data_IF_723995786583
#
_entry.id   IF_723995786583
#
_cell.length_a   1.000
_cell.length_b   1.000
_cell.length_c   1.000
_cell.angle_alpha   90.00
_cell.angle_beta   90.00
_cell.angle_gamma   90.00
#
_symmetry.space_group_name_H-M   'P 1'
#
loop_
_entity.id
_entity.type
_entity.pdbx_description
1 polymer ?
#
# COMPACT_ATOMS: atom_id res chain seq x y z
N UNK A 1 46.92 -5.48 -47.07
CA UNK A 1 47.77 -5.96 -45.22
C UNK A 1 46.33 -5.46 -44.30
N UNK A 2 45.43 -5.62 -43.72
CA UNK A 2 44.80 -5.41 -42.97
C UNK A 2 44.94 -4.77 -41.42
N UNK A 3 45.27 -3.66 -41.35
CA UNK A 3 45.23 -2.95 -39.99
C UNK A 3 43.82 -3.59 -39.40
N UNK A 4 44.41 -4.57 -38.22
CA UNK A 4 43.69 -4.81 -37.28
C UNK A 4 43.80 -3.65 -35.92
N UNK A 5 42.22 -3.27 -35.91
CA UNK A 5 41.98 -2.06 -34.97
C UNK A 5 42.55 -2.89 -33.48
N UNK A 6 43.38 -2.66 -32.73
CA UNK A 6 43.69 -3.12 -31.55
C UNK A 6 42.63 -2.57 -30.82
N UNK A 7 41.29 -2.87 -30.52
CA UNK A 7 40.97 -2.23 -29.11
C UNK A 7 41.62 -1.84 -28.07
N UNK A 8 42.34 -0.67 -27.69
CA UNK A 8 42.99 0.00 -26.43
C UNK A 8 41.78 -0.12 -25.64
N UNK A 9 41.93 -1.33 -24.34
CA UNK A 9 41.58 -1.59 -23.22
C UNK A 9 42.29 -0.27 -22.51
N UNK A 10 41.10 0.31 -21.20
CA UNK A 10 41.94 0.77 -19.95
C UNK A 10 42.89 0.40 -19.11
N UNK A 11 42.50 -0.98 -19.27
CA UNK A 11 43.63 -2.45 -18.57
C UNK A 11 44.99 -2.50 -19.20
N UNK A 12 45.32 -2.84 -20.23
CA UNK A 12 46.16 -2.66 -21.38
C UNK A 12 47.37 -1.36 -20.97
N UNK A 13 46.66 -0.23 -21.03
CA UNK A 13 47.62 1.17 -20.90
C UNK A 13 47.94 1.38 -19.60
N UNK A 14 47.18 0.65 -18.45
CA UNK A 14 47.52 0.78 -17.19
C UNK A 14 48.40 -0.61 -16.84
N UNK A 15 48.77 -1.41 -17.62
CA UNK A 15 50.27 -2.08 -17.38
C UNK A 15 51.55 -1.73 -18.06
N UNK A 16 51.20 -1.11 -19.22
CA UNK A 16 52.29 -0.68 -19.67
C UNK A 16 53.02 0.50 -18.84
N UNK A 17 52.09 1.52 -18.13
CA UNK A 17 52.42 2.34 -17.30
C UNK A 17 52.63 2.19 -15.98
N UNK A 18 53.24 1.40 -14.88
CA UNK A 18 53.13 1.40 -14.05
C UNK A 18 52.89 2.32 -12.93
N UNK A 19 53.77 3.69 -13.31
CA UNK A 19 53.39 4.84 -12.74
C UNK A 19 52.26 5.20 -12.46
N UNK A 20 51.42 5.26 -13.85
CA UNK A 20 50.19 6.00 -14.05
C UNK A 20 49.08 5.16 -12.80
N UNK A 21 49.16 3.58 -13.01
CA UNK A 21 48.50 2.68 -12.51
C UNK A 21 48.83 2.99 -10.84
N UNK A 22 49.93 3.33 -10.38
CA UNK A 22 49.86 3.94 -8.84
C UNK A 22 49.30 5.62 -8.55
N UNK A 23 49.74 6.03 -8.86
CA UNK A 23 48.95 7.32 -8.86
C UNK A 23 47.67 7.33 -8.98
N UNK A 24 46.85 6.53 -9.57
CA UNK A 24 45.34 6.55 -9.63
C UNK A 24 44.56 5.77 -9.14
N UNK A 25 45.02 4.02 -8.05
CA UNK A 25 45.13 3.97 -6.97
C UNK A 25 45.26 4.76 -5.50
N UNK A 26 46.74 5.81 -5.48
CA UNK A 26 46.41 6.68 -4.45
C UNK A 26 45.46 7.49 -4.40
N UNK A 27 44.85 8.22 -6.11
CA UNK A 27 43.87 8.80 -6.08
C UNK A 27 42.57 8.36 -5.56
N UNK A 28 42.15 7.03 -5.92
CA UNK A 28 41.11 6.70 -5.97
C UNK A 28 40.75 6.06 -4.09
N UNK A 29 42.26 5.65 -3.19
CA UNK A 29 42.00 5.49 -1.94
C UNK A 29 41.68 7.21 -1.03
N UNK A 30 42.79 8.21 -1.99
CA UNK A 30 42.07 9.10 -1.63
C UNK A 30 40.89 10.06 -1.39
N UNK A 31 40.21 9.91 -2.56
CA UNK A 31 39.05 9.86 -3.14
C UNK A 31 37.88 9.22 -1.94
N UNK A 32 38.19 7.80 -1.83
CA UNK A 32 37.73 6.83 -0.92
C UNK A 32 37.50 7.30 0.51
N UNK A 33 38.49 7.58 1.23
CA UNK A 33 38.99 8.14 2.44
C UNK A 33 37.73 9.53 2.61
N UNK A 34 37.80 10.33 1.82
CA UNK A 34 37.13 11.90 2.06
C UNK A 34 36.22 11.46 1.77
N UNK A 35 35.39 10.38 1.24
CA UNK A 35 34.06 10.20 1.08
C UNK A 35 33.70 9.39 2.08
N UNK A 36 34.24 8.63 2.76
CA UNK A 36 34.10 8.16 3.85
C UNK A 36 33.90 8.73 5.19
N UNK A 37 35.28 9.89 5.58
CA UNK A 37 35.61 10.66 6.34
C UNK A 37 34.21 11.86 6.16
N UNK A 38 33.96 12.58 5.03
CA UNK A 38 32.16 12.99 4.85
C UNK A 38 31.50 12.17 5.49
N UNK A 39 31.15 10.70 5.33
CA UNK A 39 30.06 10.38 5.32
C UNK A 39 29.98 10.27 7.31
N UNK A 40 30.98 9.84 7.77
CA UNK A 40 30.88 9.60 9.30
C UNK A 40 30.90 11.42 9.54
N UNK A 41 31.44 12.14 9.26
CA UNK A 41 31.39 13.43 9.94
C UNK A 41 29.81 13.78 9.92
N UNK A 42 28.95 13.78 9.08
CA UNK A 42 27.39 14.03 8.69
C UNK A 42 27.08 12.81 9.82
N UNK A 43 27.07 11.76 9.89
CA UNK A 43 26.63 10.70 10.39
C UNK A 43 26.33 11.26 12.40
N UNK A 44 28.22 12.07 12.82
CA UNK A 44 28.18 11.92 14.29
C UNK A 44 26.94 13.62 14.23
N UNK A 45 27.71 14.87 13.03
CA UNK A 45 26.47 15.54 13.29
C UNK A 45 24.66 15.22 13.64
N UNK A 46 24.37 14.29 12.56
CA UNK A 46 23.10 14.08 12.39
C UNK A 46 23.11 12.81 13.60
N UNK A 47 23.79 12.63 14.94
CA UNK A 47 24.04 11.77 15.67
C UNK A 47 23.37 12.22 17.00
N UNK A 48 24.13 13.79 17.28
CA UNK A 48 23.86 14.44 18.26
C UNK A 48 22.60 14.37 18.96
N UNK A 49 22.66 14.27 20.65
CA UNK A 49 21.89 13.94 21.72
C UNK A 49 20.43 14.74 21.20
N UNK A 50 19.96 15.44 20.54
CA UNK A 50 19.00 16.52 20.14
C UNK A 50 18.09 15.27 18.89
N UNK A 51 19.03 14.89 18.14
CA UNK A 51 18.54 14.39 16.77
C UNK A 51 17.93 12.95 17.56
N UNK A 52 18.94 12.29 18.53
CA UNK A 52 18.90 11.09 19.04
C UNK A 52 17.42 10.80 19.45
N UNK A 53 16.94 11.96 20.47
CA UNK A 53 16.05 11.92 21.37
C UNK A 53 14.50 11.59 20.40
N UNK A 54 14.71 12.85 19.53
CA UNK A 54 13.55 13.20 18.17
C UNK A 54 12.65 12.07 17.17
N UNK A 55 14.53 11.16 17.19
CA UNK A 55 13.98 10.21 16.31
C UNK A 55 13.88 8.82 17.12
N UNK A 56 14.18 8.74 18.10
CA UNK A 56 13.79 7.79 18.92
C UNK A 56 12.39 7.53 19.63
N UNK A 57 12.52 8.65 19.85
CA UNK A 57 10.48 8.95 20.30
C UNK A 57 9.55 8.96 19.18
N UNK A 58 10.10 9.37 18.00
CA UNK A 58 9.04 9.41 16.96
C UNK A 58 9.14 7.87 16.51
N UNK A 59 10.03 7.20 16.51
CA UNK A 59 10.16 5.78 16.15
C UNK A 59 9.36 4.76 17.31
N UNK A 60 9.34 5.40 18.56
CA UNK A 60 8.21 4.51 19.41
C UNK A 60 7.40 4.92 19.49
N UNK A 61 7.03 6.03 19.03
CA UNK A 61 4.93 5.97 18.68
C UNK A 61 4.83 5.64 17.78
N UNK A 62 5.88 5.64 16.54
CA UNK A 62 5.42 5.03 14.99
C UNK A 62 4.80 3.39 15.21
N UNK A 63 6.23 2.72 16.07
CA UNK A 63 6.07 1.06 16.32
C UNK A 63 4.98 1.15 17.23
N UNK A 64 4.48 1.76 18.15
CA UNK A 64 3.74 1.80 19.07
C UNK A 64 2.05 1.51 18.43
N UNK A 65 1.83 2.75 17.52
CA UNK A 65 0.85 2.98 16.45
C UNK A 65 0.62 1.66 15.40
N UNK A 66 1.75 1.58 15.23
CA UNK A 66 1.53 -0.09 14.48
C UNK A 66 1.12 -1.16 15.31
N UNK A 67 1.75 -1.16 15.92
CA UNK A 67 1.14 -2.15 17.50
C UNK A 67 0.02 -2.13 17.80
N UNK A 68 -0.46 -1.18 17.87
CA UNK A 68 -2.27 -1.07 18.09
C UNK A 68 -2.88 -1.09 17.27
N UNK A 69 -2.17 -1.00 15.87
CA UNK A 69 -3.47 -1.23 14.60
C UNK A 69 -3.36 -2.91 14.38
N UNK A 70 -1.98 -3.42 14.42
CA UNK A 70 -1.93 -5.26 14.38
C UNK A 70 -2.59 -5.81 15.90
N UNK A 71 -2.65 -5.32 16.57
CA UNK A 71 -3.24 -5.95 17.73
C UNK A 71 -4.81 -6.03 17.53
N UNK A 72 -5.26 -4.46 17.13
CA UNK A 72 -6.73 -4.28 16.96
C UNK A 72 -7.51 -5.55 15.62
N UNK A 73 -6.71 -5.74 15.01
CA UNK A 73 -6.70 -6.37 13.89
C UNK A 73 -6.34 -8.00 14.30
N UNK A 74 -5.79 -8.41 14.91
CA UNK A 74 -5.68 -9.68 15.89
C UNK A 74 -6.60 -9.91 16.56
N UNK A 75 -6.64 -9.23 17.10
CA UNK A 75 -8.00 -9.25 18.71
C UNK A 75 -9.40 -9.31 17.78
N UNK A 76 -9.54 -8.73 16.54
CA UNK A 76 -10.92 -8.75 15.68
C UNK A 76 -10.81 -10.08 14.92
N UNK A 77 -9.70 -10.63 15.09
CA UNK A 77 -9.92 -12.21 13.99
C UNK A 77 -10.30 -13.43 15.20
N UNK A 78 -9.49 -12.81 16.47
CA UNK A 78 -9.81 -13.58 17.85
C UNK A 78 -11.35 -13.53 18.39
N UNK A 79 -11.69 -12.57 18.04
CA UNK A 79 -13.31 -12.69 18.75
C UNK A 79 -14.22 -13.06 17.59
N UNK A 80 -13.73 -13.25 16.62
CA UNK A 80 -15.09 -13.20 15.51
C UNK A 80 -14.74 -15.00 15.46
N UNK A 81 -13.52 -15.72 15.63
CA UNK A 81 -13.07 -17.02 15.63
C UNK A 81 -13.27 -17.91 17.17
N UNK A 82 -12.90 -16.93 17.69
CA UNK A 82 -13.83 -17.88 19.44
C UNK A 82 -14.73 -17.63 19.57
N UNK A 83 -15.91 -16.86 18.89
CA UNK A 83 -17.37 -17.11 19.50
C UNK A 83 -18.41 -17.29 18.20
N UNK A 84 -17.82 -17.44 16.87
CA UNK A 84 -18.69 -18.28 15.58
C UNK A 84 -18.16 -19.67 15.57
N UNK A 85 -18.75 -20.77 15.83
CA UNK A 85 -18.72 -21.95 15.58
C UNK A 85 -18.24 -22.12 14.26
N UNK A 86 -18.67 -21.40 13.69
CA UNK A 86 -18.33 -21.80 11.68
C UNK A 86 -18.05 -20.54 10.93
N UNK A 87 -17.03 -21.10 10.63
CA UNK A 87 -15.72 -19.84 9.76
C UNK A 87 -16.42 -19.14 8.49
N UNK A 88 -17.36 -18.18 8.07
CA UNK A 88 -17.40 -17.89 6.29
C UNK A 88 -16.15 -16.99 6.29
N UNK A 89 -15.25 -17.14 5.75
CA UNK A 89 -14.04 -16.61 5.41
C UNK A 89 -15.01 -15.13 3.94
N UNK A 90 -15.84 -15.39 3.01
CA UNK A 90 -16.55 -14.58 2.21
C UNK A 90 -16.65 -13.26 2.91
N UNK A 91 -16.94 -13.85 4.24
CA UNK A 91 -17.56 -12.04 4.32
C UNK A 91 -16.51 -10.81 5.14
N UNK A 92 -15.23 -11.18 5.05
CA UNK A 92 -13.87 -10.23 4.77
C UNK A 92 -13.76 -9.80 3.32
N UNK A 93 -13.88 -10.45 2.35
CA UNK A 93 -14.09 -10.66 0.94
C UNK A 93 -15.03 -9.44 0.77
N UNK A 94 -16.42 -10.02 1.04
CA UNK A 94 -17.53 -8.52 0.98
C UNK A 94 -17.56 -7.60 1.62
N UNK A 95 -16.92 -7.38 2.63
CA UNK A 95 -16.62 -6.57 3.10
C UNK A 95 -15.60 -5.30 2.87
N UNK A 96 -14.54 -5.85 2.18
CA UNK A 96 -13.48 -5.12 1.37
C UNK A 96 -13.99 -4.87 0.00
N UNK A 97 -14.65 -5.69 -0.50
CA UNK A 97 -15.66 -5.53 -2.13
C UNK A 97 -16.20 -4.17 -1.65
N UNK A 98 -17.23 -3.60 -0.60
CA UNK A 98 -18.16 -3.26 -0.01
C UNK A 98 -17.55 -1.72 0.23
N UNK A 99 -16.09 -1.44 0.73
CA UNK A 99 -15.60 -0.28 1.25
C UNK A 99 -14.85 0.03 -0.26
N UNK A 100 -14.42 -0.98 -1.30
CA UNK A 100 -14.01 -0.74 -2.61
C UNK A 100 -15.19 -0.18 -3.21
N UNK A 101 -16.30 -0.66 -3.52
CA UNK A 101 -17.35 0.17 -4.15
C UNK A 101 -17.93 1.55 -3.82
N UNK A 102 -17.89 1.34 -2.54
CA UNK A 102 -17.93 2.73 -1.55
C UNK A 102 -16.91 3.73 -2.22
N UNK A 103 -15.81 3.63 -1.89
CA UNK A 103 -14.81 4.76 -2.58
C UNK A 103 -14.95 4.92 -3.74
N UNK A 104 -14.72 4.12 -4.68
CA UNK A 104 -14.93 4.10 -6.55
C UNK A 104 -16.30 5.00 -6.42
N UNK A 105 -17.64 4.33 -5.93
CA UNK A 105 -19.13 5.69 -6.04
C UNK A 105 -19.22 6.69 -5.29
N UNK A 106 -17.95 6.78 -4.27
CA UNK A 106 -17.81 8.01 -3.72
C UNK A 106 -17.23 8.87 -5.04
N UNK A 107 -15.89 8.30 -5.49
CA UNK A 107 -15.32 9.29 -6.73
C UNK A 107 -15.85 9.87 -7.46
N UNK A 108 -16.51 8.92 -8.01
CA UNK A 108 -17.60 9.35 -9.56
C UNK A 108 -18.87 10.10 -9.18
N UNK A 109 -19.56 10.00 -7.72
CA UNK A 109 -20.36 10.76 -7.12
C UNK A 109 -20.00 12.73 -7.54
N UNK A 110 -18.44 12.38 -6.48
CA UNK A 110 -17.94 13.35 -6.47
C UNK A 110 -17.70 14.64 -7.43
N UNK A 111 -16.87 13.68 -8.78
CA UNK A 111 -16.91 14.15 -10.00
C UNK A 111 -18.32 14.76 -10.68
N UNK A 112 -18.76 13.68 -10.64
CA UNK A 112 -20.36 14.77 -10.98
C UNK A 112 -20.98 15.61 -10.25
N UNK A 113 -20.47 16.06 -9.13
CA UNK A 113 -21.60 16.88 -8.13
C UNK A 113 -20.74 18.15 -8.23
N UNK A 114 -19.14 18.51 -8.81
CA UNK A 114 -18.45 19.35 -9.26
C UNK A 114 -18.71 19.65 -10.69
N UNK A 115 -19.74 18.81 -11.29
CA UNK A 115 -19.77 19.42 -12.75
C UNK A 115 -20.34 20.43 -12.44
N UNK A 116 -20.20 22.21 -13.07
CA UNK A 116 -21.11 23.16 -13.28
C UNK A 116 -22.43 22.99 -14.13
N UNK A 117 -22.38 22.74 -14.95
CA UNK A 117 -23.41 22.17 -15.58
C UNK A 117 -24.08 21.01 -15.70
N UNK A 118 -24.45 20.12 -14.00
CA UNK A 118 -25.48 19.79 -13.45
C UNK A 118 -26.01 20.44 -12.48
N UNK A 119 -27.57 20.12 -12.21
CA UNK A 119 -27.90 20.58 -11.20
C UNK A 119 -27.94 20.77 -9.72
N UNK A 120 -27.09 19.72 -9.66
CA UNK A 120 -26.30 19.62 -8.26
C UNK A 120 -25.75 20.44 -7.89
N UNK A 121 -24.57 21.34 -8.36
CA UNK A 121 -24.05 22.51 -8.41
C UNK A 121 -24.55 23.62 -8.27
N UNK A 122 -25.84 23.40 -8.53
CA UNK A 122 -26.93 24.96 -8.74
C UNK A 122 -27.68 24.58 -7.18
N UNK A 123 -27.46 24.03 -6.92
CA UNK A 123 -28.78 23.51 -5.34
C UNK A 123 -28.05 23.54 -4.33
N UNK A 124 -26.48 23.21 -4.19
CA UNK A 124 -25.61 23.34 -3.21
C UNK A 124 -24.66 24.49 -3.11
N UNK A 125 -24.39 24.44 -4.40
CA UNK A 125 -23.45 25.95 -4.50
C UNK A 125 -21.54 25.77 -4.38
N UNK A 126 -21.14 26.57 -4.30
CA UNK A 126 -20.28 26.58 -4.27
C UNK A 126 -18.98 25.74 -2.45
N UNK A 127 -20.20 25.01 -1.68
CA UNK A 127 -19.96 24.63 -0.63
C UNK A 127 -19.32 23.50 -0.85
N UNK A 128 -17.88 22.98 -0.83
CA UNK A 128 -17.31 21.90 -0.84
C UNK A 128 -17.81 20.83 0.22
N UNK A 129 -17.81 21.16 1.10
CA UNK A 129 -18.47 20.66 2.63
C UNK A 129 -19.58 19.92 2.83
N UNK A 130 -20.54 20.75 1.87
CA UNK A 130 -22.04 20.02 2.13
C UNK A 130 -22.16 18.77 0.49
N UNK A 131 -20.86 19.22 -0.30
CA UNK A 131 -20.73 18.37 -1.40
C UNK A 131 -19.84 17.04 -1.23
N UNK A 132 -19.22 17.12 -0.42
CA UNK A 132 -18.27 16.03 -0.16
C UNK A 132 -19.17 14.88 1.03
N UNK A 133 -20.39 15.77 1.90
CA UNK A 133 -21.38 14.87 2.85
C UNK A 133 -22.25 14.20 2.18
N UNK A 134 -22.86 15.09 1.00
CA UNK A 134 -23.89 14.08 0.38
C UNK A 134 -23.22 13.06 -0.77
N UNK A 135 -22.03 12.85 -0.93
CA UNK A 135 -21.38 12.26 -1.99
C UNK A 135 -21.00 10.84 -1.30
N UNK A 136 -20.60 10.77 0.20
CA UNK A 136 -20.78 10.18 1.27
C UNK A 136 -21.80 9.31 1.79
N UNK A 137 -22.62 10.08 1.50
CA UNK A 137 -23.87 9.44 1.80
C UNK A 137 -24.48 8.50 0.89
N UNK A 138 -24.38 9.45 -0.70
CA UNK A 138 -24.85 8.67 -1.78
C UNK A 138 -23.71 7.45 -2.12
N UNK A 139 -22.78 7.41 -1.83
CA UNK A 139 -21.65 6.30 -1.56
C UNK A 139 -22.11 5.14 -1.05
N UNK A 140 -22.49 5.29 0.24
CA UNK A 140 -22.67 4.86 1.60
C UNK A 140 -24.25 3.82 1.30
N UNK A 141 -25.06 4.49 0.49
CA UNK A 141 -25.96 4.08 0.12
C UNK A 141 -25.69 3.29 -0.67
N UNK A 142 -25.48 3.57 -1.95
CA UNK A 142 -25.20 2.87 -3.44
C UNK A 142 -24.27 1.99 -3.41
N UNK A 143 -23.12 1.86 -3.11
CA UNK A 143 -22.26 0.76 -2.14
C UNK A 143 -23.27 -0.39 -1.41
N UNK A 144 -24.19 -0.07 -0.18
CA UNK A 144 -24.91 -1.11 0.04
C UNK A 144 -26.01 -1.23 -0.44
N UNK A 145 -26.01 -0.79 -1.46
CA UNK A 145 -27.22 -1.57 -2.99
C UNK A 145 -26.58 -2.70 -3.70
N UNK A 146 -25.12 -2.48 -3.53
CA UNK A 146 -24.48 -2.92 -4.86
C UNK A 146 -24.39 -4.68 -4.20
N UNK A 147 -23.83 -4.29 -3.13
CA UNK A 147 -23.06 -5.36 -2.08
C UNK A 147 -24.40 -6.31 -2.05
N UNK A 148 -25.85 -5.75 -1.59
CA UNK A 148 -26.71 -6.40 -1.71
C UNK A 148 -27.01 -7.49 -2.52
N UNK A 149 -27.07 -6.69 -3.94
CA UNK A 149 -27.49 -7.30 -4.92
C UNK A 149 -26.26 -8.33 -5.35
N UNK A 150 -25.12 -8.42 -5.72
CA UNK A 150 -24.05 -9.58 -5.24
C UNK A 150 -24.42 -10.33 -4.00
N UNK A 151 -24.17 -10.30 -3.36
CA UNK A 151 -24.60 -11.06 -1.64
C UNK A 151 -25.71 -11.55 -1.80
N UNK A 152 -26.86 -11.00 -2.48
CA UNK A 152 -28.24 -11.49 -2.64
C UNK A 152 -28.24 -12.49 -3.54
N UNK A 153 -26.96 -12.58 -4.98
CA UNK A 153 -27.01 -12.81 -6.21
C UNK A 153 -26.56 -14.83 -5.58
N UNK A 154 -25.24 -14.63 -4.96
CA UNK A 154 -24.50 -15.05 -4.45
C UNK A 154 -25.19 -16.47 -3.47
N UNK A 155 -25.91 -15.78 -2.83
CA UNK A 155 -27.01 -16.73 -1.55
C UNK A 155 -27.96 -17.13 -2.71
N UNK A 156 -28.45 -16.65 -3.70
CA UNK A 156 -29.59 -17.49 -4.18
C UNK A 156 -29.55 -18.63 -5.45
N UNK A 157 -28.20 -18.11 -5.70
CA UNK A 157 -27.27 -19.49 -7.02
C UNK A 157 -26.43 -20.00 -6.43
N UNK A 158 -26.21 -19.93 -5.18
CA UNK A 158 -25.10 -20.81 -4.74
C UNK A 158 -25.26 -21.18 -3.30
N UNK A 159 -25.42 -20.37 -2.38
CA UNK A 159 -25.42 -20.62 -0.76
C UNK A 159 -26.76 -21.85 -0.55
N UNK A 160 -28.18 -21.35 -1.12
CA UNK A 160 -29.62 -21.89 -0.95
C UNK A 160 -29.29 -23.23 -1.67
N UNK A 161 -28.38 -23.67 -2.51
CA UNK A 161 -27.98 -24.81 -3.01
C UNK A 161 -27.37 -25.62 -2.42
N UNK A 162 -26.54 -25.13 -1.27
CA UNK A 162 -25.57 -26.48 0.00
C UNK A 162 -26.18 -26.26 1.22
N UNK A 163 -27.26 -25.76 1.15
CA UNK A 163 -27.98 -25.60 2.53
C UNK A 163 -28.28 -27.47 2.99
N UNK A 164 -27.22 -27.78 4.18
CA UNK A 164 -27.46 -28.82 4.97
C UNK A 164 -26.35 -29.90 4.70
N UNK A 165 -25.08 -29.21 3.97
CA UNK A 165 -23.91 -30.29 3.85
C UNK A 165 -22.58 -28.92 4.70
N UNK A 166 -22.50 -28.76 5.28
CA UNK A 166 -21.20 -27.94 6.29
C UNK A 166 -20.02 -27.96 5.27
N UNK A 167 -19.35 -29.10 4.90
CA UNK A 167 -18.10 -29.05 4.98
C UNK A 167 -17.99 -28.11 3.11
N UNK A 168 -19.16 -28.25 2.16
CA UNK A 168 -19.16 -27.53 1.18
C UNK A 168 -19.35 -26.48 0.98
N UNK A 169 -20.17 -25.97 1.93
CA UNK A 169 -20.50 -24.30 2.61
C UNK A 169 -18.72 -23.54 2.72
N UNK A 170 -18.15 -24.46 3.88
CA UNK A 170 -16.83 -23.94 4.04
C UNK A 170 -15.58 -23.73 2.97
N UNK A 171 -15.65 -25.03 1.96
CA UNK A 171 -15.48 -25.18 0.46
C UNK A 171 -15.69 -23.84 -0.41
N UNK A 172 -16.72 -23.47 -0.46
CA UNK A 172 -17.72 -22.75 -1.26
C UNK A 172 -16.90 -21.32 -0.56
N UNK A 173 -17.18 -21.23 0.48
CA UNK A 173 -16.88 -19.67 1.08
C UNK A 173 -15.39 -18.96 0.66
N UNK A 174 -14.66 -20.48 1.57
CA UNK A 174 -12.87 -20.23 0.91
C UNK A 174 -12.89 -20.20 -0.54
N UNK A 175 -14.04 -20.77 -1.59
CA UNK A 175 -13.30 -20.11 -3.11
C UNK A 175 -13.76 -18.64 -3.66
N UNK A 176 -15.03 -18.34 -2.56
CA UNK A 176 -15.28 -16.88 -3.06
C UNK A 176 -14.37 -15.96 -2.81
N UNK A 177 -13.67 -16.42 -1.42
CA UNK A 177 -12.55 -15.40 -0.20
C UNK A 177 -11.53 -15.46 -1.65
N UNK A 178 -11.00 -16.10 -2.67
CA UNK A 178 -9.84 -16.39 -3.82
C UNK A 178 -10.03 -15.72 -4.88
N UNK A 179 -11.99 -15.43 -5.29
CA UNK A 179 -12.04 -15.09 -6.50
C UNK A 179 -12.06 -13.57 -5.99
N UNK A 180 -13.13 -12.96 -5.06
CA UNK A 180 -13.64 -12.06 -5.00
C UNK A 180 -11.96 -10.77 -4.29
#
# INVERSE_FOLDING_TARGET
MTMQTKRFSPRDYLEENPQVRRILKIVALIAFVIICSLLVVVAIDVYTWNGFVVRASKSLVDGLALSMLLFLMVSGFFLIFGLCDVINFAHGAFFMLGGFMGFTIYLGTEALFLDPALPFFLLFGANQFAMSVTAFVVSAVGATAVLALIGGGIEFFTVRRLYGNPIAQILLTVGFMFII
#
